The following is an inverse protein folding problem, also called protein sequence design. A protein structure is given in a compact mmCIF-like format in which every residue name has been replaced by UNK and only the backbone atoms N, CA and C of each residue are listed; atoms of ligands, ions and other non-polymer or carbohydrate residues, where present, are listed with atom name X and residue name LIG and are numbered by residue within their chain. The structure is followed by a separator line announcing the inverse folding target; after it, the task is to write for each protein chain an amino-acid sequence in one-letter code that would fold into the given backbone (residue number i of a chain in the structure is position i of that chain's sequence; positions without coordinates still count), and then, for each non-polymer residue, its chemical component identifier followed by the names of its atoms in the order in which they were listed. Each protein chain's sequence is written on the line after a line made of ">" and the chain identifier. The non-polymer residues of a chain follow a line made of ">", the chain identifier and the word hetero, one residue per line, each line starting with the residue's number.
data_IF_877767488323
#
_entry.id   IF_877767488323
#
_cell.length_a   1.000
_cell.length_b   1.000
_cell.length_c   1.000
_cell.angle_alpha   90.00
_cell.angle_beta   90.00
_cell.angle_gamma   90.00
#
_symmetry.space_group_name_H-M   'P 1'
#
loop_
_entity.id
_entity.type
_entity.pdbx_description
1 polymer ?
#
# COMPACT_ATOMS: atom_id res chain seq x y z
N UNK A 1 27.96 -17.19 8.86
CA UNK A 1 28.99 -16.93 9.62
C UNK A 1 28.02 -16.89 11.13
N UNK A 2 29.06 -18.21 11.91
CA UNK A 2 28.71 -17.74 13.85
C UNK A 2 30.01 -17.19 14.02
N UNK A 3 29.31 -15.83 14.30
CA UNK A 3 29.91 -14.64 15.37
C UNK A 3 30.16 -15.37 16.58
N UNK A 4 31.29 -15.36 17.35
CA UNK A 4 30.97 -16.26 18.58
C UNK A 4 30.45 -14.97 19.80
N UNK A 5 30.18 -13.64 19.48
CA UNK A 5 29.45 -12.74 19.93
C UNK A 5 28.18 -12.48 20.00
N UNK A 6 26.94 -12.70 19.90
CA UNK A 6 25.90 -12.38 19.41
C UNK A 6 25.14 -10.79 19.79
N UNK A 7 26.37 -10.09 20.63
CA UNK A 7 25.61 -8.63 20.97
C UNK A 7 25.38 -7.64 19.62
N UNK A 8 26.29 -7.93 18.40
CA UNK A 8 25.93 -7.09 17.52
C UNK A 8 24.65 -7.34 16.95
N UNK A 9 23.93 -8.87 17.30
CA UNK A 9 22.50 -8.65 17.12
C UNK A 9 21.61 -7.93 17.50
N UNK A 10 21.66 -7.40 18.64
CA UNK A 10 21.05 -6.26 19.54
C UNK A 10 20.86 -5.13 18.88
N UNK A 11 22.06 -4.70 17.76
CA UNK A 11 22.29 -3.15 17.75
C UNK A 11 21.38 -3.08 16.58
N UNK A 12 20.65 -2.01 16.44
CA UNK A 12 19.28 -1.72 15.86
C UNK A 12 19.91 -1.13 14.23
N UNK A 13 20.88 -1.13 14.14
CA UNK A 13 21.68 -0.78 13.09
C UNK A 13 22.02 -1.97 12.28
N UNK A 14 22.66 -3.02 13.06
CA UNK A 14 23.11 -4.39 12.17
C UNK A 14 22.00 -4.89 11.41
N UNK A 15 20.79 -4.64 11.97
CA UNK A 15 19.87 -5.08 10.59
C UNK A 15 19.49 -4.46 9.60
N UNK A 16 19.72 -3.02 9.59
CA UNK A 16 19.94 -2.31 8.44
C UNK A 16 21.47 -2.33 7.55
N UNK A 17 22.38 -3.25 8.46
CA UNK A 17 23.34 -3.51 7.34
C UNK A 17 23.50 -4.74 6.69
N UNK A 18 23.08 -5.59 7.75
CA UNK A 18 22.69 -7.17 7.24
C UNK A 18 21.82 -6.20 5.97
N UNK A 19 20.57 -6.14 6.00
CA UNK A 19 19.53 -5.54 4.66
C UNK A 19 19.86 -5.75 3.70
N UNK A 20 21.01 -4.32 4.03
CA UNK A 20 21.60 -3.70 2.76
C UNK A 20 22.83 -4.57 2.15
N UNK A 21 22.94 -5.31 3.06
CA UNK A 21 24.32 -6.14 2.58
C UNK A 21 23.72 -7.09 1.73
N UNK A 22 22.55 -7.93 2.01
CA UNK A 22 21.76 -9.01 1.23
C UNK A 22 21.42 -8.39 -0.04
N UNK A 23 20.96 -7.14 -0.07
CA UNK A 23 20.61 -6.47 -1.35
C UNK A 23 21.85 -6.21 -2.05
N UNK A 24 22.81 -5.42 -1.65
CA UNK A 24 24.03 -5.85 -2.22
C UNK A 24 24.62 -7.03 -3.12
N UNK A 25 24.15 -8.32 -2.03
CA UNK A 25 25.11 -9.87 -2.51
C UNK A 25 23.96 -10.29 -3.71
N UNK A 26 22.53 -9.86 -3.39
CA UNK A 26 21.77 -10.33 -4.58
C UNK A 26 21.81 -9.15 -5.80
N UNK A 27 22.09 -7.94 -5.56
CA UNK A 27 22.48 -7.12 -6.68
C UNK A 27 23.89 -7.68 -7.52
N UNK A 28 25.11 -7.79 -7.04
CA UNK A 28 26.05 -8.87 -7.74
C UNK A 28 25.70 -9.73 -7.95
N UNK A 29 25.02 -11.25 -7.25
CA UNK A 29 24.48 -12.42 -7.70
C UNK A 29 23.90 -11.94 -9.34
N UNK A 30 22.80 -10.69 -9.33
CA UNK A 30 22.02 -10.98 -10.53
C UNK A 30 22.67 -10.15 -11.58
N UNK A 31 24.00 -9.29 -11.20
CA UNK A 31 24.42 -8.69 -12.33
C UNK A 31 25.77 -9.93 -12.61
N UNK A 32 26.10 -11.09 -12.01
CA UNK A 32 26.65 -12.11 -12.30
C UNK A 32 25.98 -13.18 -13.71
N UNK A 33 24.60 -12.89 -13.22
CA UNK A 33 23.52 -13.78 -14.16
C UNK A 33 23.64 -12.79 -15.71
N UNK A 34 23.36 -11.84 -15.57
CA UNK A 34 23.21 -10.98 -16.57
C UNK A 34 24.56 -10.93 -17.41
N UNK A 35 25.57 -10.64 -17.03
CA UNK A 35 27.11 -11.30 -17.47
C UNK A 35 27.69 -12.16 -18.43
N UNK A 36 27.24 -13.44 -17.84
CA UNK A 36 27.20 -14.69 -18.13
C UNK A 36 26.02 -14.87 -19.57
N UNK A 37 25.00 -14.71 -18.73
CA UNK A 37 23.75 -14.86 -20.27
C UNK A 37 23.99 -13.82 -21.59
N UNK A 38 25.08 -12.73 -21.41
CA UNK A 38 24.89 -11.79 -22.56
C UNK A 38 26.62 -11.81 -23.00
N UNK A 39 27.50 -12.60 -23.66
CA UNK A 39 29.01 -13.17 -23.91
C UNK A 39 29.39 -11.43 -25.05
N UNK A 40 28.78 -11.30 -25.58
CA UNK A 40 28.76 -9.79 -25.93
C UNK A 40 29.15 -8.62 -25.19
N UNK A 41 28.84 -8.00 -24.05
CA UNK A 41 28.77 -7.29 -22.76
C UNK A 41 30.43 -8.23 -22.14
N UNK A 42 30.53 -8.88 -22.36
CA UNK A 42 31.91 -9.86 -21.52
C UNK A 42 32.82 -9.49 -21.98
N UNK A 43 33.12 -9.35 -23.42
CA UNK A 43 34.06 -8.71 -23.85
C UNK A 43 34.39 -7.13 -23.76
N UNK A 44 33.99 -6.63 -23.57
CA UNK A 44 34.11 -5.07 -23.71
C UNK A 44 34.44 -4.50 -22.36
N UNK A 45 35.54 -3.19 -22.34
CA UNK A 45 36.13 -2.77 -21.65
C UNK A 45 35.26 -1.62 -21.37
N UNK A 46 34.86 -1.03 -19.65
CA UNK A 46 33.61 0.12 -19.64
C UNK A 46 33.68 1.30 -20.12
N UNK A 47 34.78 1.86 -21.21
CA UNK A 47 34.39 2.59 -21.87
C UNK A 47 33.65 2.01 -23.07
N UNK A 48 34.35 1.26 -23.23
CA UNK A 48 33.47 0.84 -24.87
C UNK A 48 32.11 0.34 -24.68
N UNK A 49 31.70 -0.24 -22.97
CA UNK A 49 30.69 -0.36 -22.90
C UNK A 49 29.76 1.42 -22.77
N UNK A 50 30.19 2.31 -22.36
CA UNK A 50 29.53 3.75 -22.53
C UNK A 50 29.40 4.54 -23.71
N UNK A 51 30.60 3.84 -24.75
CA UNK A 51 30.26 4.11 -25.86
C UNK A 51 28.54 3.89 -26.37
N UNK A 52 28.52 2.63 -26.34
CA UNK A 52 27.73 1.36 -26.71
C UNK A 52 26.01 1.86 -26.20
N UNK A 53 26.17 2.02 -25.07
CA UNK A 53 25.25 2.81 -24.42
C UNK A 53 24.91 3.96 -24.71
N UNK A 54 25.35 4.81 -25.07
CA UNK A 54 25.43 6.01 -25.50
C UNK A 54 24.83 6.21 -27.01
N UNK A 55 24.99 5.40 -27.76
CA UNK A 55 24.87 4.98 -29.15
C UNK A 55 23.93 3.60 -28.98
N UNK A 56 23.30 3.09 -27.73
CA UNK A 56 22.00 2.22 -28.04
C UNK A 56 21.78 2.67 -26.24
N UNK A 57 20.93 3.84 -26.27
CA UNK A 57 20.11 3.92 -24.61
C UNK A 57 19.59 2.98 -24.45
N UNK A 58 18.86 2.10 -25.27
CA UNK A 58 17.74 0.81 -24.80
C UNK A 58 18.32 -0.37 -24.15
N UNK A 59 20.03 -1.00 -24.40
CA UNK A 59 20.17 -2.02 -23.79
C UNK A 59 20.45 -1.41 -22.20
N UNK A 60 20.70 -0.33 -21.67
CA UNK A 60 20.62 0.15 -20.41
C UNK A 60 19.70 -0.23 -19.21
N UNK A 61 18.10 -0.23 -20.84
CA UNK A 61 17.07 -1.05 -20.04
C UNK A 61 16.83 -2.21 -19.72
N UNK A 62 17.47 -2.91 -20.62
CA UNK A 62 17.83 -4.26 -20.32
C UNK A 62 18.88 -4.59 -18.94
N UNK A 63 20.16 -4.16 -19.09
CA UNK A 63 20.76 -4.35 -17.82
C UNK A 63 19.86 -4.27 -16.64
N UNK A 64 19.20 -2.87 -16.17
CA UNK A 64 17.85 -2.66 -15.04
C UNK A 64 16.86 -3.11 -14.99
N UNK A 65 16.88 -4.04 -16.26
CA UNK A 65 15.40 -5.22 -16.02
C UNK A 65 16.06 -6.04 -14.75
N UNK A 66 16.83 -6.40 -14.89
CA UNK A 66 17.76 -7.46 -13.43
C UNK A 66 17.45 -7.05 -12.74
N UNK A 67 17.79 -5.84 -12.24
CA UNK A 67 17.26 -5.18 -10.87
C UNK A 67 15.87 -5.37 -10.70
N UNK A 68 14.93 -5.43 -11.36
CA UNK A 68 14.14 -5.25 -10.94
C UNK A 68 13.26 -6.28 -10.02
N UNK A 69 13.97 -7.69 -9.93
CA UNK A 69 13.89 -8.45 -8.65
C UNK A 69 14.48 -8.20 -7.44
N UNK A 70 15.14 -7.07 -7.69
CA UNK A 70 15.16 -6.85 -5.85
C UNK A 70 14.69 -5.59 -5.41
N UNK A 71 13.43 -5.92 -4.96
CA UNK A 71 12.47 -4.91 -4.14
C UNK A 71 13.01 -4.01 -3.42
N UNK A 72 11.95 -2.98 -3.96
CA UNK A 72 11.80 -1.74 -3.20
C UNK A 72 13.42 -1.16 -4.48
N UNK A 73 13.75 -1.02 -5.64
CA UNK A 73 14.75 -0.21 -6.13
C UNK A 73 13.92 0.45 -6.87
N UNK A 74 14.06 1.00 -7.48
CA UNK A 74 13.87 2.21 -9.20
C UNK A 74 12.83 1.18 -9.51
N UNK A 75 14.09 0.51 -10.28
CA UNK A 75 13.53 -0.97 -11.40
C UNK A 75 12.38 -1.70 -11.12
N UNK A 76 12.41 -2.13 -9.49
CA UNK A 76 11.57 -3.20 -9.13
C UNK A 76 9.55 -2.22 -9.22
N UNK A 77 9.71 -0.97 -8.92
CA UNK A 77 8.86 -0.09 -8.70
C UNK A 77 8.31 0.06 -10.20
N UNK A 78 9.14 0.70 -11.49
CA UNK A 78 8.56 0.76 -12.40
C UNK A 78 8.18 -0.53 -12.55
N UNK A 79 8.61 -2.02 -12.57
CA UNK A 79 7.79 -2.64 -13.38
C UNK A 79 6.28 -3.26 -12.49
N UNK A 80 6.71 -2.80 -11.18
CA UNK A 80 5.27 -2.54 -10.34
C UNK A 80 4.06 -1.99 -10.93
N UNK A 81 4.72 -0.40 -11.51
CA UNK A 81 3.65 0.34 -12.55
C UNK A 81 3.28 -0.08 -13.65
N UNK A 82 4.29 -0.53 -14.00
CA UNK A 82 3.88 -1.40 -15.51
C UNK A 82 2.86 -2.46 -15.27
N UNK A 83 3.27 -3.21 -14.87
CA UNK A 83 1.92 -4.41 -13.92
C UNK A 83 0.63 -3.52 -14.24
N UNK A 84 0.55 -2.25 -13.20
CA UNK A 84 -0.94 -2.01 -13.05
C UNK A 84 -1.21 -1.11 -14.18
N UNK A 85 -0.44 -0.13 -15.03
CA UNK A 85 -0.98 -0.25 -16.35
C UNK A 85 -1.74 -0.72 -17.10
N UNK A 86 -0.76 -2.05 -17.40
CA UNK A 86 -1.23 -3.50 -17.92
C UNK A 86 -2.62 -3.66 -17.49
N UNK A 87 -2.67 -3.96 -16.59
CA UNK A 87 -4.06 -4.28 -15.79
C UNK A 87 -4.97 -3.49 -16.03
N UNK A 88 -4.82 -2.23 -16.37
CA UNK A 88 -5.75 -1.15 -16.43
C UNK A 88 -5.94 -1.62 -17.94
N UNK A 89 -5.03 -1.50 -19.40
CA UNK A 89 -4.86 -1.67 -20.69
C UNK A 89 -5.93 -2.99 -20.75
N UNK A 90 -5.74 -4.08 -19.83
CA UNK A 90 -6.05 -5.24 -20.64
C UNK A 90 -8.11 -5.25 -19.91
N UNK A 91 -8.13 -4.75 -18.86
CA UNK A 91 -9.24 -5.55 -17.48
C UNK A 91 -10.06 -3.98 -17.95
N UNK A 92 -9.87 -2.76 -18.14
CA UNK A 92 -10.23 -1.36 -17.90
C UNK A 92 -10.09 -0.64 -16.65
N UNK A 93 -10.74 0.25 -16.30
CA UNK A 93 -10.67 1.26 -15.25
C UNK A 93 -10.78 0.16 -13.97
N UNK A 94 -10.20 0.38 -12.89
CA UNK A 94 -10.55 -0.25 -11.69
C UNK A 94 -11.89 0.11 -11.02
N UNK A 95 -12.99 -0.22 -10.43
CA UNK A 95 -13.79 -0.16 -9.52
C UNK A 95 -13.69 0.67 -8.56
N UNK A 96 -12.97 0.30 -7.84
CA UNK A 96 -12.16 0.63 -6.56
C UNK A 96 -10.93 1.28 -5.67
N UNK A 97 -10.90 2.39 -5.28
CA UNK A 97 -9.79 2.45 -4.86
C UNK A 97 -10.21 1.78 -2.56
N UNK A 98 -8.65 1.56 -2.07
CA UNK A 98 -9.00 0.86 -1.12
C UNK A 98 -7.82 1.02 -0.44
N UNK A 99 -7.94 1.06 1.07
CA UNK A 99 -6.97 1.62 2.13
C UNK A 99 -7.67 0.84 3.32
N UNK A 100 -6.15 0.23 3.49
CA UNK A 100 -6.44 -1.00 4.76
C UNK A 100 -4.95 -0.49 6.28
N UNK A 101 -5.57 0.30 6.75
CA UNK A 101 -4.79 0.70 7.85
C UNK A 101 -4.56 -0.38 9.15
N UNK A 102 -3.07 0.00 9.67
CA UNK A 102 -2.63 -0.82 10.94
C UNK A 102 -3.52 -0.36 12.10
N UNK A 103 -4.24 -1.49 12.79
CA UNK A 103 -4.34 -1.48 14.36
C UNK A 103 -3.51 -1.95 15.68
N UNK A 104 -2.44 -1.86 15.24
CA UNK A 104 -1.24 -2.78 15.63
C UNK A 104 -1.18 -3.12 17.49
N UNK A 105 -1.91 -1.61 18.14
CA UNK A 105 -2.18 -1.58 19.65
C UNK A 105 -2.89 -2.24 20.03
N UNK A 106 -4.26 -2.71 19.15
CA UNK A 106 -5.41 -3.60 19.38
C UNK A 106 -5.72 -4.65 19.13
N UNK A 107 -4.89 -5.23 18.07
CA UNK A 107 -5.25 -6.80 17.68
C UNK A 107 -4.93 -7.76 18.23
N UNK A 108 -5.20 -8.60 19.10
CA UNK A 108 -4.48 -9.81 20.44
C UNK A 108 -4.17 -10.45 19.70
N UNK A 109 -4.67 -11.21 18.76
CA UNK A 109 -3.32 -12.07 17.99
C UNK A 109 -2.17 -11.68 17.74
N UNK A 110 -1.97 -10.33 17.34
CA UNK A 110 -0.66 -9.80 17.27
C UNK A 110 0.21 -10.06 18.57
N UNK A 111 -0.42 -9.58 19.79
CA UNK A 111 0.34 -9.74 20.68
C UNK A 111 0.48 -10.85 21.28
N UNK A 112 -0.61 -11.86 21.12
CA UNK A 112 -0.38 -13.85 21.59
C UNK A 112 1.02 -14.07 20.30
N UNK A 113 1.36 -13.81 19.36
CA UNK A 113 2.30 -14.20 18.80
C UNK A 113 3.45 -13.49 19.41
N UNK A 114 3.55 -11.93 19.77
CA UNK A 114 4.47 -11.44 20.44
C UNK A 114 5.15 -12.21 21.88
N UNK A 115 3.77 -13.25 22.55
CA UNK A 115 4.06 -13.64 23.91
C UNK A 115 3.65 -13.46 25.17
N UNK A 116 2.33 -11.90 24.73
CA UNK A 116 1.87 -11.32 25.56
C UNK A 116 0.18 -11.82 25.35
N UNK A 117 -0.50 -12.80 25.70
CA UNK A 117 -2.16 -12.50 25.97
C UNK A 117 -2.70 -11.83 26.49
N UNK A 118 -2.03 -10.96 27.84
CA UNK A 118 -3.28 -10.00 28.61
C UNK A 118 -2.38 -8.49 27.92
N UNK A 119 -2.79 -8.40 26.84
CA UNK A 119 -2.44 -7.37 26.05
C UNK A 119 -3.34 -6.18 26.11
N UNK A 120 -4.60 -6.26 26.75
CA UNK A 120 -5.55 -5.51 27.58
C UNK A 120 -5.33 -4.47 28.60
N UNK A 121 -4.19 -4.78 29.38
CA UNK A 121 -3.18 -4.27 30.66
C UNK A 121 -2.03 -4.04 29.94
N UNK A 122 -1.37 -3.57 29.22
CA UNK A 122 -0.52 -3.03 28.82
C UNK A 122 -0.71 -1.60 28.42
N UNK A 123 0.22 -0.67 28.77
CA UNK A 123 0.05 0.35 28.72
C UNK A 123 0.40 0.70 27.30
N UNK A 124 0.45 2.15 26.62
CA UNK A 124 0.63 2.18 25.48
C UNK A 124 2.34 2.53 25.04
N UNK A 125 3.14 3.00 26.37
CA UNK A 125 4.31 2.77 26.29
C UNK A 125 4.91 1.32 26.35
N UNK A 126 4.84 0.58 26.97
CA UNK A 126 5.05 -0.62 27.08
C UNK A 126 4.42 -1.73 25.31
N UNK A 127 3.29 -1.37 24.77
CA UNK A 127 2.90 -1.97 23.84
C UNK A 127 3.72 -1.35 22.17
N UNK A 128 4.19 -0.08 22.65
CA UNK A 128 4.87 0.61 21.84
C UNK A 128 6.06 0.14 21.63
N UNK A 129 6.73 0.12 22.68
CA UNK A 129 8.21 -0.95 22.98
C UNK A 129 8.21 -2.27 22.41
N UNK A 130 7.39 -3.20 22.97
CA UNK A 130 7.21 -4.02 21.95
C UNK A 130 6.84 -4.14 20.58
N UNK A 131 6.15 -3.46 19.81
CA UNK A 131 6.33 -3.66 18.71
C UNK A 131 7.50 -3.16 17.71
N UNK A 132 7.81 -2.09 18.25
CA UNK A 132 9.63 -1.60 18.48
C UNK A 132 10.38 -2.54 18.12
N UNK A 133 10.56 -3.51 19.29
CA UNK A 133 11.44 -4.06 19.39
C UNK A 133 11.39 -5.70 18.39
N UNK A 134 10.04 -5.80 17.87
CA UNK A 134 9.63 -6.87 17.19
C UNK A 134 9.01 -6.65 15.71
N UNK A 135 9.94 -5.92 14.85
CA UNK A 135 9.24 -5.56 13.40
C UNK A 135 8.90 -6.89 12.67
N UNK A 136 9.87 -7.63 12.53
CA UNK A 136 9.68 -9.22 12.24
C UNK A 136 8.47 -9.58 12.44
N UNK A 137 8.04 -9.64 13.26
CA UNK A 137 6.61 -10.18 13.79
C UNK A 137 5.54 -9.29 13.32
N UNK A 138 5.54 -8.57 13.74
CA UNK A 138 4.35 -6.65 13.37
C UNK A 138 4.26 -6.94 11.66
N UNK A 139 5.70 -7.12 11.05
CA UNK A 139 5.12 -6.73 9.10
C UNK A 139 4.81 -7.99 8.79
N UNK A 140 5.16 -9.35 9.01
CA UNK A 140 4.88 -10.64 8.92
C UNK A 140 3.50 -11.01 9.29
N UNK A 141 3.15 -10.76 10.21
CA UNK A 141 1.84 -10.59 10.78
C UNK A 141 0.57 -9.61 9.46
N UNK A 142 0.90 -8.71 9.48
CA UNK A 142 0.16 -7.21 9.08
C UNK A 142 0.08 -7.63 7.39
N UNK A 143 1.59 -8.47 6.81
CA UNK A 143 1.20 -9.04 5.45
C UNK A 143 0.16 -10.50 5.60
N UNK A 144 0.22 -11.26 6.39
CA UNK A 144 -0.61 -12.36 6.15
C UNK A 144 -1.92 -12.29 6.60
N UNK A 145 -2.62 -11.04 7.44
CA UNK A 145 -3.45 -10.16 7.39
C UNK A 145 -4.20 -9.77 6.33
N UNK A 146 -3.38 -9.09 5.52
CA UNK A 146 -4.02 -8.76 4.36
C UNK A 146 -4.09 -9.67 2.94
N UNK A 147 -3.16 -10.09 3.34
CA UNK A 147 -3.11 -11.51 1.54
C UNK A 147 -4.60 -12.13 2.18
N UNK A 148 -4.52 -12.58 3.49
CA UNK A 148 -6.16 -13.32 3.97
C UNK A 148 -7.24 -12.68 3.84
N UNK A 149 -7.33 -11.45 4.47
CA UNK A 149 -7.96 -10.95 4.12
C UNK A 149 -8.77 -10.37 2.50
N UNK A 150 -7.78 -10.20 1.81
CA UNK A 150 -8.29 -9.83 0.23
C UNK A 150 -8.55 -11.53 -0.67
N UNK A 151 -7.58 -12.34 -0.41
CA UNK A 151 -8.05 -13.29 -1.30
C UNK A 151 -9.29 -14.25 -0.48
N UNK A 152 -9.56 -14.52 0.76
CA UNK A 152 -10.45 -15.17 1.65
C UNK A 152 -11.63 -14.62 2.31
N UNK A 153 -11.75 -13.50 1.83
CA UNK A 153 -12.62 -12.68 2.51
C UNK A 153 -13.47 -11.80 1.60
N UNK A 154 -12.39 -10.61 1.11
CA UNK A 154 -12.71 -9.44 0.45
C UNK A 154 -12.91 -10.13 -1.25
N UNK A 155 -12.43 -10.90 -1.75
CA UNK A 155 -12.43 -11.74 -3.11
C UNK A 155 -14.03 -12.39 -3.40
N UNK A 156 -13.95 -13.43 -2.49
CA UNK A 156 -15.42 -13.94 -3.17
C UNK A 156 -16.67 -12.68 -2.64
N UNK A 157 -16.34 -12.17 -1.23
CA UNK A 157 -17.55 -11.01 -1.10
C UNK A 157 -18.13 -10.06 -2.10
N UNK A 158 -17.08 -9.64 -2.59
CA UNK A 158 -17.60 -8.80 -3.66
C UNK A 158 -16.92 -8.93 -5.20
N UNK A 159 -17.08 -10.30 -5.40
CA UNK A 159 -17.21 -11.21 -6.76
C UNK A 159 -15.81 -10.25 -7.82
N UNK A 160 -14.86 -10.09 -6.62
CA UNK A 160 -13.82 -9.76 -7.80
C UNK A 160 -13.01 -10.05 -8.80
N UNK A 161 -12.98 -9.28 -10.17
CA UNK A 161 -11.82 -9.92 -10.89
C UNK A 161 -10.39 -10.06 -10.95
N UNK A 162 -10.23 -8.88 -10.65
CA UNK A 162 -8.56 -8.72 -10.10
C UNK A 162 -8.20 -7.42 -9.04
N UNK A 163 -7.54 -7.36 -8.46
CA UNK A 163 -6.97 -6.92 -7.36
C UNK A 163 -5.41 -6.12 -7.76
N UNK A 164 -4.93 -4.97 -6.86
CA UNK A 164 -3.54 -4.52 -7.24
C UNK A 164 -3.17 -3.78 -6.03
N UNK A 165 -2.35 -4.11 -5.05
CA UNK A 165 -2.05 -2.96 -4.28
C UNK A 165 -0.51 -3.37 -3.78
N UNK A 166 -0.28 -2.26 -2.79
CA UNK A 166 1.32 -2.03 -1.91
C UNK A 166 1.02 -1.36 -0.33
N UNK A 167 1.82 -1.85 -0.14
CA UNK A 167 1.89 -1.56 1.61
C UNK A 167 2.87 -0.22 1.80
N UNK A 168 2.31 0.30 2.38
CA UNK A 168 3.23 1.57 2.51
C UNK A 168 3.18 1.92 4.55
N UNK A 169 4.66 2.05 4.79
CA UNK A 169 4.71 2.96 6.19
C UNK A 169 4.33 3.94 6.36
N UNK A 170 3.56 4.14 7.37
CA UNK A 170 2.98 5.71 7.95
C UNK A 170 3.96 6.17 8.69
N UNK A 171 4.23 7.83 8.90
CA UNK A 171 5.44 8.61 10.08
C UNK A 171 6.16 7.84 11.06
N UNK A 172 4.72 6.47 11.54
CA UNK A 172 5.00 5.95 13.03
C UNK A 172 5.65 4.54 12.71
N UNK A 173 5.93 4.25 11.63
CA UNK A 173 6.28 3.06 11.35
C UNK A 173 5.17 1.72 11.02
N UNK A 174 3.69 2.25 11.30
CA UNK A 174 2.78 1.03 10.70
C UNK A 174 2.21 1.49 9.49
N UNK A 175 2.11 -0.57 9.80
CA UNK A 175 1.84 -0.57 8.21
C UNK A 175 0.17 -0.37 7.49
N UNK A 176 0.17 0.05 6.24
CA UNK A 176 -0.86 0.61 5.28
C UNK A 176 -0.89 0.47 4.11
N UNK A 177 -2.45 -0.64 3.86
CA UNK A 177 -2.23 -0.70 1.94
C UNK A 177 -2.85 0.27 1.28
N UNK A 178 -2.29 0.23 0.23
CA UNK A 178 -3.04 1.34 -0.68
C UNK A 178 -3.30 0.17 -1.90
N UNK A 179 -4.60 0.20 -2.26
CA UNK A 179 -5.09 -0.90 -3.31
C UNK A 179 -6.18 -0.45 -4.59
N UNK A 180 -6.28 -1.21 -5.45
CA UNK A 180 -7.82 -1.34 -6.45
C UNK A 180 -8.57 -2.51 -6.49
N UNK A 181 -8.94 -2.25 -7.17
CA UNK A 181 -9.83 -3.69 -6.92
C UNK A 181 -11.08 -3.50 -8.41
N UNK A 182 -11.30 -4.59 -9.37
CA UNK A 182 -11.87 -4.32 -10.10
C UNK A 182 -12.94 -5.15 -9.86
N UNK A 183 -14.21 -4.87 -9.70
CA UNK A 183 -15.77 -5.99 -9.29
C UNK A 183 -16.13 -6.53 -10.68
N UNK A 184 -16.73 -7.78 -10.56
CA UNK A 184 -17.33 -7.73 -11.95
C UNK A 184 -19.05 -7.51 -11.37
N UNK A 185 -19.83 -6.82 -12.64
CA UNK A 185 -21.22 -6.34 -13.14
C UNK A 185 -20.96 -4.63 -12.63
N UNK A 186 -19.93 -4.40 -12.46
CA UNK A 186 -19.63 -3.09 -12.34
C UNK A 186 -19.83 -2.16 -13.18
N UNK A 187 -20.64 -1.01 -13.14
CA UNK A 187 -21.35 0.26 -14.12
C UNK A 187 -20.19 0.38 -15.14
N UNK A 188 -19.82 0.72 -16.66
CA UNK A 188 -18.95 1.18 -17.26
C UNK A 188 -19.05 2.75 -16.93
N UNK A 189 -17.66 3.11 -16.07
CA UNK A 189 -17.67 4.41 -16.10
C UNK A 189 -17.56 5.71 -17.30
N UNK A 190 -16.83 5.24 -18.24
CA UNK A 190 -16.76 5.52 -19.95
C UNK A 190 -18.17 5.91 -20.78
N UNK A 191 -18.90 5.44 -19.95
CA UNK A 191 -20.82 5.19 -20.48
C UNK A 191 -21.64 6.00 -19.41
N UNK A 192 -20.99 6.72 -18.38
CA UNK A 192 -21.70 7.80 -17.60
C UNK A 192 -22.89 8.93 -18.05
N UNK A 193 -23.46 8.61 -20.23
CA UNK A 193 -23.93 9.95 -20.86
C UNK A 193 -24.86 10.04 -20.52
N UNK A 194 -25.83 8.97 -20.12
CA UNK A 194 -27.70 9.17 -20.04
C UNK A 194 -27.81 9.40 -18.38
N UNK A 195 -29.06 9.87 -18.22
CA UNK A 195 -29.42 9.89 -16.91
C UNK A 195 -29.93 8.80 -16.24
N UNK A 196 -30.07 7.47 -17.04
CA UNK A 196 -30.14 6.15 -16.67
C UNK A 196 -28.98 5.47 -16.16
N UNK A 197 -27.91 5.58 -17.05
CA UNK A 197 -26.60 5.49 -16.87
C UNK A 197 -25.86 5.83 -15.66
N UNK A 198 -25.88 6.79 -15.31
CA UNK A 198 -25.63 7.73 -13.95
C UNK A 198 -26.12 7.50 -12.96
N UNK A 199 -28.07 7.18 -13.10
CA UNK A 199 -28.67 6.63 -11.78
C UNK A 199 -28.45 5.24 -11.40
N UNK A 200 -28.13 4.21 -12.39
CA UNK A 200 -27.47 3.19 -12.25
C UNK A 200 -26.50 3.22 -11.64
N UNK A 201 -25.58 3.52 -12.38
CA UNK A 201 -23.95 3.92 -11.23
C UNK A 201 -24.04 4.79 -9.47
N UNK A 202 -24.54 5.48 -9.70
CA UNK A 202 -25.40 6.24 -8.42
C UNK A 202 -25.35 4.72 -7.49
N UNK A 203 -26.79 4.53 -7.86
CA UNK A 203 -27.39 3.29 -6.75
C UNK A 203 -26.25 2.14 -6.46
N UNK A 204 -25.59 1.63 -7.45
CA UNK A 204 -24.40 0.82 -7.44
C UNK A 204 -23.60 1.10 -6.24
N UNK A 205 -22.96 2.25 -6.40
CA UNK A 205 -22.29 2.73 -5.84
C UNK A 205 -22.54 3.20 -4.01
N UNK A 206 -23.71 3.77 -4.01
CA UNK A 206 -24.44 4.30 -2.70
C UNK A 206 -24.63 2.46 -1.88
N UNK A 207 -24.92 1.74 -2.71
CA UNK A 207 -24.61 0.26 -1.87
C UNK A 207 -23.43 -0.21 -1.44
N UNK A 208 -22.54 0.10 -2.03
CA UNK A 208 -21.11 -0.60 -1.51
C UNK A 208 -20.22 0.78 -0.95
N UNK A 209 -20.77 1.84 -0.90
CA UNK A 209 -19.70 2.97 0.05
C UNK A 209 -21.09 3.80 1.12
N UNK A 210 -20.59 4.17 2.11
CA UNK A 210 -21.19 4.68 2.75
C UNK A 210 -20.24 6.09 3.61
N UNK A 211 -20.68 7.22 3.93
CA UNK A 211 -20.14 8.25 4.60
C UNK A 211 -21.48 8.34 6.11
N UNK A 212 -21.84 7.60 5.41
CA UNK A 212 -23.03 7.77 7.12
C UNK A 212 -22.41 7.04 8.78
N UNK A 213 -22.88 7.93 9.67
CA UNK A 213 -22.62 7.46 10.95
C UNK A 213 -23.67 6.87 11.71
N UNK A 214 -24.12 5.63 11.84
CA UNK A 214 -25.14 4.71 12.12
C UNK A 214 -25.80 5.71 13.61
N UNK A 215 -24.81 6.24 14.73
CA UNK A 215 -25.02 6.58 15.70
C UNK A 215 -24.29 8.39 16.34
N UNK A 216 -24.67 9.33 16.18
CA UNK A 216 -23.93 10.60 16.12
C UNK A 216 -23.47 10.30 17.96
N UNK A 217 -24.54 10.05 18.62
CA UNK A 217 -24.13 10.12 20.15
C UNK A 217 -23.50 9.05 20.74
N UNK A 218 -23.40 8.08 19.96
CA UNK A 218 -22.23 7.20 20.17
C UNK A 218 -21.19 7.40 21.23
N UNK A 219 -21.04 6.85 22.80
CA UNK A 219 -19.81 7.23 23.67
C UNK A 219 -18.87 6.33 23.40
N UNK A 220 -17.52 6.49 23.15
CA UNK A 220 -16.36 5.08 23.18
C UNK A 220 -16.36 4.47 24.27
N UNK A 221 -16.61 3.31 24.30
CA UNK A 221 -17.03 2.16 25.20
C UNK A 221 -14.93 2.09 25.73
N UNK A 222 -15.11 1.03 26.92
CA UNK A 222 -13.51 1.37 27.25
C UNK A 222 -12.91 0.39 26.76
N UNK A 223 -13.52 -1.06 26.38
CA UNK A 223 -12.75 -1.65 25.59
C UNK A 223 -12.47 -1.14 24.02
N UNK A 224 -11.57 -0.50 23.31
CA UNK A 224 -11.43 -0.84 21.83
C UNK A 224 -11.87 -1.48 20.58
N UNK A 225 -13.18 -1.21 19.74
CA UNK A 225 -13.53 -1.67 18.73
C UNK A 225 -12.57 -2.55 18.31
N UNK A 226 -11.67 -2.26 17.84
CA UNK A 226 -10.69 -2.71 17.29
C UNK A 226 -10.06 -3.99 18.08
N UNK A 227 -10.09 -4.76 19.41
CA UNK A 227 -9.99 -5.43 19.90
C UNK A 227 -10.77 -6.34 20.48
N UNK A 228 -12.18 -6.37 19.55
CA UNK A 228 -13.09 -6.82 20.02
C UNK A 228 -12.90 -8.47 19.43
N UNK A 229 -13.37 -9.67 19.58
CA UNK A 229 -13.21 -10.51 18.32
C UNK A 229 -14.77 -10.69 17.71
N UNK A 230 -15.00 -11.27 16.97
CA UNK A 230 -16.28 -11.44 16.17
C UNK A 230 -17.03 -12.30 16.71
N UNK A 231 -16.74 -13.36 18.12
CA UNK A 231 -17.83 -14.10 18.66
C UNK A 231 -18.10 -13.62 20.06
N UNK A 232 -17.31 -12.20 20.09
CA UNK A 232 -18.09 -11.77 21.47
C UNK A 232 -18.79 -9.43 20.75
N UNK A 233 -19.22 -10.06 19.92
CA UNK A 233 -20.09 -8.85 18.94
C UNK A 233 -21.44 -9.73 18.76
N UNK A 234 -22.52 -9.15 19.72
CA UNK A 234 -23.64 -9.06 20.01
C UNK A 234 -24.59 -8.53 19.01
N UNK A 235 -24.31 -7.20 18.77
CA UNK A 235 -24.96 -6.36 17.47
C UNK A 235 -24.20 -6.01 16.48
N UNK A 236 -24.13 -6.25 15.21
CA UNK A 236 -23.36 -5.60 13.85
C UNK A 236 -23.57 -4.08 13.91
N UNK A 237 -25.06 -3.71 14.40
CA UNK A 237 -25.22 -2.12 14.14
C UNK A 237 -24.11 -1.54 15.60
N UNK A 238 -24.73 -1.92 16.31
CA UNK A 238 -23.88 -1.17 17.69
C UNK A 238 -22.13 -1.14 17.32
N UNK A 239 -21.90 -2.58 16.72
CA UNK A 239 -20.05 -2.82 16.72
C UNK A 239 -20.14 -1.80 15.28
N UNK A 240 -20.99 -1.47 14.78
CA UNK A 240 -20.57 -0.86 13.49
C UNK A 240 -20.58 0.78 13.62
N UNK A 241 -21.27 1.14 14.65
CA UNK A 241 -21.34 2.55 15.12
C UNK A 241 -19.79 2.96 16.14
N UNK A 242 -19.62 2.14 17.03
CA UNK A 242 -18.42 2.16 17.95
C UNK A 242 -17.19 2.04 16.92
N UNK A 243 -16.89 1.12 15.78
CA UNK A 243 -15.84 1.24 14.63
C UNK A 243 -15.92 2.85 14.04
N UNK A 244 -17.49 2.90 13.63
CA UNK A 244 -17.25 4.49 12.78
C UNK A 244 -16.75 6.03 13.88
N UNK A 245 -17.19 5.93 14.96
CA UNK A 245 -16.92 6.60 15.87
C UNK A 245 -15.82 6.52 16.52
N UNK A 246 -14.91 5.63 16.73
CA UNK A 246 -13.71 5.51 17.26
C UNK A 246 -12.55 5.28 15.91
N UNK A 247 -12.67 4.88 15.12
CA UNK A 247 -11.52 4.69 14.24
C UNK A 247 -11.99 5.73 12.78
N UNK A 248 -13.21 5.89 12.02
CA UNK A 248 -13.45 6.47 10.55
C UNK A 248 -13.83 8.00 10.83
N UNK A 249 -13.49 8.61 11.90
CA UNK A 249 -13.91 10.00 12.14
C UNK A 249 -12.37 10.56 12.24
N UNK A 250 -12.34 11.34 10.86
CA UNK A 250 -11.10 12.29 10.83
C UNK A 250 -10.90 13.11 12.27
N UNK A 251 -9.85 12.96 12.87
CA UNK A 251 -9.25 14.15 13.60
C UNK A 251 -7.80 14.94 12.84
N UNK A 252 -8.26 16.29 12.80
CA UNK A 252 -7.03 16.79 12.15
C UNK A 252 -5.86 17.08 13.03
N UNK A 253 -4.44 16.97 12.70
CA UNK A 253 -3.46 17.11 13.34
C UNK A 253 -2.48 17.97 12.33
N UNK A 254 -2.18 18.90 13.33
CA UNK A 254 -0.96 19.78 12.82
C UNK A 254 -0.16 19.64 12.39
N UNK A 255 0.27 18.36 12.58
CA UNK A 255 1.89 17.60 11.59
C UNK A 255 1.64 16.71 10.62
N UNK A 256 0.42 16.38 10.15
CA UNK A 256 0.22 15.22 8.96
C UNK A 256 -1.07 16.36 8.10
N UNK A 257 -2.20 16.73 8.39
CA UNK A 257 -3.14 17.00 8.08
C UNK A 257 -3.39 18.81 7.34
N UNK A 258 -3.15 19.61 8.52
CA UNK A 258 -3.65 20.96 8.60
C UNK A 258 -2.09 21.72 8.49
N UNK A 259 -2.57 22.18 6.61
CA UNK A 259 -1.68 22.93 6.01
C UNK A 259 -1.72 24.58 6.14
N UNK A 260 -0.86 24.87 6.17
CA UNK A 260 -0.78 26.46 6.10
C UNK A 260 -1.11 26.70 4.86
N UNK A 261 -2.37 27.67 4.52
CA UNK A 261 -2.92 28.07 3.28
C UNK A 261 -2.23 29.55 3.20
N UNK A 262 -2.30 30.51 3.98
CA UNK A 262 -1.82 31.72 4.62
C UNK A 262 -1.62 31.59 5.70
N UNK A 263 -0.82 33.44 6.61
CA UNK A 263 -0.45 33.40 8.16
C UNK A 263 -1.15 32.98 8.97
N UNK A 264 -2.48 33.19 8.50
CA UNK A 264 -3.49 32.77 9.81
C UNK A 264 -4.22 31.32 9.62
N UNK A 265 -4.79 30.99 8.53
CA UNK A 265 -5.44 30.19 8.27
C UNK A 265 -4.85 28.52 8.19
N UNK A 266 -5.16 27.29 8.66
CA UNK A 266 -4.90 26.23 8.32
C UNK A 266 -5.98 25.42 7.55
N UNK A 267 -5.94 24.89 6.91
CA UNK A 267 -6.56 23.80 6.11
C UNK A 267 -6.65 22.77 6.10
N UNK A 268 -7.54 21.50 6.28
CA UNK A 268 -7.35 20.51 6.30
C UNK A 268 -6.93 19.32 4.88
N UNK A 269 -5.65 19.56 4.65
CA UNK A 269 -5.63 18.73 3.12
C UNK A 269 -6.97 17.72 2.42
N UNK A 270 -7.16 17.13 3.62
CA UNK A 270 -8.53 16.21 3.05
C UNK A 270 -9.92 16.91 3.10
N UNK A 271 -9.73 18.15 3.24
CA UNK A 271 -11.16 18.60 3.11
C UNK A 271 -12.34 18.94 4.30
N UNK A 272 -11.37 18.55 5.51
CA UNK A 272 -12.76 18.43 6.47
C UNK A 272 -12.28 19.78 7.10
N UNK A 273 -13.40 20.26 8.03
CA UNK A 273 -14.81 19.67 7.88
C UNK A 273 -15.70 19.37 6.46
N UNK A 274 -16.73 18.45 5.98
CA UNK A 274 -17.24 18.50 5.13
C UNK A 274 -18.48 18.30 4.81
N UNK A 275 -19.15 18.85 3.88
CA UNK A 275 -20.09 19.62 3.99
C UNK A 275 -21.47 18.11 4.34
N UNK A 276 -22.71 18.54 4.68
CA UNK A 276 -23.33 17.48 5.29
C UNK A 276 -24.46 17.11 3.98
N UNK A 277 -24.97 16.04 3.68
CA UNK A 277 -25.60 15.95 2.44
C UNK A 277 -26.75 14.95 2.83
N UNK A 278 -27.72 15.44 2.23
CA UNK A 278 -28.98 14.89 2.67
C UNK A 278 -29.43 13.52 1.70
N UNK A 279 -28.77 14.02 0.47
CA UNK A 279 -28.60 12.17 -0.52
C UNK A 279 -27.37 12.27 -1.07
N UNK A 280 -27.34 11.37 -1.83
CA UNK A 280 -26.03 10.65 -2.48
C UNK A 280 -26.22 11.30 -3.98
N UNK A 281 -25.33 11.94 -4.62
CA UNK A 281 -25.52 12.69 -5.80
C UNK A 281 -24.23 12.28 -6.62
N UNK A 282 -24.48 12.12 -8.12
CA UNK A 282 -23.42 11.98 -9.10
C UNK A 282 -23.32 13.55 -9.43
N UNK A 283 -22.20 14.18 -8.89
CA UNK A 283 -21.67 15.47 -9.68
C UNK A 283 -20.71 15.47 -10.70
N UNK A 284 -20.65 16.37 -11.02
CA UNK A 284 -19.72 16.75 -12.81
C UNK A 284 -18.89 17.97 -11.90
N UNK A 285 -18.06 18.21 -11.71
CA UNK A 285 -16.33 18.73 -11.75
C UNK A 285 -15.49 18.87 -12.55
N UNK A 286 -14.85 19.72 -12.79
CA UNK A 286 -13.44 20.10 -13.58
C UNK A 286 -12.55 18.91 -13.84
N UNK A 287 -12.90 17.79 -12.85
CA UNK A 287 -11.70 16.55 -12.85
C UNK A 287 -13.00 15.24 -13.48
N UNK A 288 -14.16 15.51 -14.26
CA UNK A 288 -15.11 14.41 -14.66
C UNK A 288 -16.20 14.17 -13.31
N UNK A 289 -16.90 12.78 -13.67
CA UNK A 289 -18.03 12.65 -12.42
C UNK A 289 -17.24 12.40 -11.22
N UNK A 290 -17.73 13.01 -10.24
CA UNK A 290 -17.44 12.80 -8.68
C UNK A 290 -18.79 12.12 -7.87
N UNK A 291 -18.61 11.43 -7.23
CA UNK A 291 -20.00 10.87 -6.25
C UNK A 291 -19.64 11.41 -4.86
N UNK A 292 -20.82 12.43 -5.16
CA UNK A 292 -20.65 13.03 -2.95
C UNK A 292 -22.00 12.30 -2.40
N UNK A 293 -21.40 11.51 -1.60
CA UNK A 293 -22.20 10.75 -0.44
C UNK A 293 -23.37 11.08 -0.07
N UNK A 294 -24.31 10.66 0.58
CA UNK A 294 -24.95 10.79 1.49
C UNK A 294 -24.29 11.38 3.07
N UNK A 295 -23.92 12.35 3.42
CA UNK A 295 -23.43 12.64 4.96
C UNK A 295 -24.39 13.07 5.98
N UNK A 296 -24.13 12.80 7.54
CA UNK A 296 -24.60 13.01 8.63
C UNK A 296 -23.52 13.51 9.81
N UNK A 297 -22.19 12.93 9.28
CA UNK A 297 -21.59 13.67 9.79
C UNK A 297 -20.24 14.33 9.05
N UNK A 298 -19.57 15.39 9.59
CA UNK A 298 -18.85 16.10 8.73
C UNK A 298 -17.57 15.55 8.75
N UNK A 299 -16.95 14.38 9.46
CA UNK A 299 -15.19 14.03 10.22
C UNK A 299 -15.54 12.42 9.46
N UNK A 300 -16.73 12.20 9.22
CA UNK A 300 -16.54 10.81 8.57
C UNK A 300 -15.95 10.66 7.50
N UNK A 301 -15.07 9.56 7.03
CA UNK A 301 -14.48 9.21 5.92
C UNK A 301 -15.24 8.32 5.57
N UNK A 302 -15.22 8.30 3.44
CA UNK A 302 -15.75 7.22 2.89
C UNK A 302 -15.08 5.77 3.70
N UNK A 303 -16.57 5.03 3.28
CA UNK A 303 -16.00 3.19 4.06
C UNK A 303 -17.31 2.67 3.56
N UNK A 304 -16.61 1.16 3.50
CA UNK A 304 -17.49 -0.26 3.39
C UNK A 304 -18.01 -0.76 4.68
N UNK A 305 -19.41 -0.47 4.84
CA UNK A 305 -19.52 -0.87 6.41
C UNK A 305 -18.96 -2.95 6.62
N UNK A 306 -18.93 -3.30 6.11
CA UNK A 306 -18.49 -5.22 6.13
C UNK A 306 -17.02 -4.74 5.80
N UNK A 307 -16.55 -4.29 5.17
CA UNK A 307 -15.27 -4.20 5.33
C UNK A 307 -14.67 -3.28 6.71
N UNK A 308 -14.66 -2.91 7.12
CA UNK A 308 -14.87 -2.03 8.34
C UNK A 308 -14.43 -2.98 9.53
N UNK A 309 -16.18 -3.75 9.79
CA UNK A 309 -16.11 -4.80 10.74
C UNK A 309 -15.19 -6.16 10.62
N UNK A 310 -14.71 -6.42 9.69
CA UNK A 310 -14.34 -7.22 9.12
C UNK A 310 -12.73 -7.17 9.37
N UNK A 311 -12.26 -5.97 8.99
CA UNK A 311 -10.84 -5.06 8.81
C UNK A 311 -10.56 -4.94 10.64
N UNK A 312 -11.88 -4.34 11.21
CA UNK A 312 -11.35 -4.08 12.58
C UNK A 312 -10.03 -2.71 12.56
N UNK A 313 -10.25 -1.99 11.67
CA UNK A 313 -9.18 -0.49 11.52
C UNK A 313 -9.98 0.28 10.85
N UNK A 314 -9.03 1.58 11.01
CA UNK A 314 -9.47 2.64 9.71
C UNK A 314 -9.23 2.33 8.21
N UNK A 315 -10.72 2.58 7.19
CA UNK A 315 -9.84 1.83 5.84
C UNK A 315 -10.47 3.47 5.13
N UNK A 316 -10.39 3.68 4.02
CA UNK A 316 -11.22 4.00 2.79
C UNK A 316 -11.37 3.79 1.91
N UNK A 317 -12.38 3.82 1.30
CA UNK A 317 -13.04 2.83 0.69
C UNK A 317 -14.33 3.90 -0.29
N UNK A 318 -13.55 3.97 -1.83
CA UNK A 318 -13.68 4.94 -2.60
C UNK A 318 -13.90 4.74 -4.16
N UNK A 319 -15.38 4.90 -4.74
CA UNK A 319 -15.57 4.72 -6.40
C UNK A 319 -14.40 4.99 -7.47
N UNK A 320 -13.93 4.91 -7.89
CA UNK A 320 -13.31 5.61 -9.03
C UNK A 320 -13.89 5.59 -10.32
N UNK A 321 -14.76 6.87 -10.27
CA UNK A 321 -15.72 7.30 -11.40
C UNK A 321 -15.01 8.63 -12.51
N UNK A 322 -13.93 8.50 -12.17
CA UNK A 322 -12.94 9.23 -13.51
C UNK A 322 -12.12 8.78 -13.67
N UNK A 323 -11.46 8.08 -14.95
CA UNK A 323 -10.19 8.37 -15.68
C UNK A 323 -9.69 9.21 -14.90
N UNK A 324 -9.39 10.81 -14.82
CA UNK A 324 -8.62 11.55 -14.17
C UNK A 324 -8.00 11.19 -12.84
N UNK A 325 -9.12 10.50 -12.03
CA UNK A 325 -8.84 9.97 -10.65
C UNK A 325 -7.92 8.84 -10.72
N UNK A 326 -7.57 8.05 -11.46
CA UNK A 326 -7.08 7.20 -12.17
C UNK A 326 -5.41 7.32 -12.64
N UNK A 327 -5.73 8.25 -13.49
CA UNK A 327 -4.45 8.84 -13.95
C UNK A 327 -3.43 9.32 -12.68
N UNK A 328 -4.37 10.18 -11.77
CA UNK A 328 -3.74 10.93 -10.75
C UNK A 328 -2.96 9.99 -9.71
N UNK A 329 -3.85 8.76 -9.74
CA UNK A 329 -3.38 7.38 -8.88
C UNK A 329 -2.02 7.05 -10.00
N UNK A 330 -2.03 6.60 -10.94
CA UNK A 330 -1.14 5.92 -11.42
C UNK A 330 0.31 6.75 -11.79
N UNK A 331 -0.25 8.45 -12.23
CA UNK A 331 1.04 9.41 -12.25
C UNK A 331 1.49 9.55 -10.32
N UNK A 332 1.02 9.83 -9.28
CA UNK A 332 1.55 9.34 -8.47
C UNK A 332 2.60 8.55 -7.89
N UNK A 333 3.02 7.56 -9.10
CA UNK A 333 3.72 6.78 -8.67
C UNK A 333 4.87 6.04 -10.16
N UNK A 334 4.95 7.40 -11.15
CA UNK A 334 5.46 7.05 -12.65
C UNK A 334 6.52 8.15 -12.62
N UNK A 335 7.02 9.15 -10.98
CA UNK A 335 8.03 9.93 -11.63
C UNK A 335 8.95 9.26 -10.49
N UNK A 336 10.42 9.24 -11.38
CA UNK A 336 11.66 10.01 -11.10
C UNK A 336 13.01 9.51 -12.52
N UNK A 337 12.91 10.58 -13.14
CA UNK A 337 14.28 10.40 -14.20
C UNK A 337 15.95 10.47 -13.25
N UNK A 338 16.62 9.50 -14.13
CA UNK A 338 17.82 9.34 -13.21
C UNK A 338 19.07 10.07 -14.51
N UNK A 339 19.57 11.18 -13.47
CA UNK A 339 20.80 12.00 -14.01
C UNK A 339 21.62 11.66 -12.85
N UNK A 340 22.99 10.73 -13.27
CA UNK A 340 24.42 10.23 -12.81
C UNK A 340 25.47 10.11 -13.79
N UNK A 341 26.64 10.58 -13.45
CA UNK A 341 27.60 10.29 -13.89
C UNK A 341 28.64 9.46 -13.23
N UNK A 342 29.43 8.49 -13.45
CA UNK A 342 30.19 7.86 -13.41
C UNK A 342 31.90 7.94 -13.78
N UNK A 343 32.78 7.56 -13.13
CA UNK A 343 34.46 7.48 -13.36
C UNK A 343 34.45 5.84 -12.65
N UNK A 344 35.90 5.81 -13.39
CA UNK A 344 36.57 4.22 -13.74
C UNK A 344 36.40 3.14 -13.25
N UNK A 345 36.27 2.09 -13.82
CA UNK A 345 36.78 0.96 -13.55
C UNK A 345 36.32 -0.25 -14.05
N UNK A 346 37.09 -1.05 -15.00
CA UNK A 346 36.36 -2.59 -15.79
C UNK A 346 34.67 -2.92 -15.71
N UNK A 347 34.17 -3.27 -16.80
CA UNK A 347 32.78 -3.46 -17.06
C UNK A 347 32.16 -4.38 -15.99
N UNK A 348 33.07 -5.38 -15.40
CA UNK A 348 32.35 -5.91 -14.14
C UNK A 348 31.67 -5.39 -12.69
N UNK A 349 32.91 -4.86 -13.00
CA UNK A 349 33.04 -3.37 -11.58
C UNK A 349 32.00 -2.88 -12.03
N UNK A 350 31.86 -2.27 -13.30
CA UNK A 350 30.35 -1.01 -13.07
C UNK A 350 29.54 -1.58 -13.67
N UNK A 351 28.95 -2.64 -13.75
CA UNK A 351 27.45 -3.78 -13.61
C UNK A 351 27.39 -3.29 -12.39
N UNK A 352 27.95 -4.28 -11.47
CA UNK A 352 28.07 -4.88 -10.08
C UNK A 352 27.98 -3.15 -9.29
N UNK A 353 28.36 -2.11 -9.99
CA UNK A 353 28.52 -0.84 -8.78
C UNK A 353 27.20 -0.10 -9.61
N UNK A 354 26.54 -0.34 -10.61
CA UNK A 354 25.08 -0.21 -10.92
C UNK A 354 24.20 -0.47 -10.29
N UNK A 355 24.21 -1.76 -10.39
CA UNK A 355 23.01 -2.56 -9.26
C UNK A 355 22.87 -2.26 -7.78
N UNK A 356 24.64 -2.39 -7.61
CA UNK A 356 24.73 -1.85 -6.40
C UNK A 356 24.58 -0.45 -5.61
N UNK A 357 24.65 0.66 -6.75
CA UNK A 357 24.12 1.99 -6.53
C UNK A 357 22.68 2.24 -6.85
N UNK A 358 21.78 1.51 -7.29
CA UNK A 358 20.08 1.25 -7.42
C UNK A 358 20.21 0.60 -5.91
N UNK A 359 20.71 0.09 -5.20
CA UNK A 359 20.51 -0.50 -3.63
C UNK A 359 20.79 0.97 -2.63
N UNK A 360 21.40 1.96 -2.93
CA UNK A 360 21.98 2.88 -2.40
C UNK A 360 21.37 4.09 -2.63
N UNK A 361 20.65 4.48 -3.84
CA UNK A 361 19.93 5.21 -4.23
C UNK A 361 18.22 5.11 -3.19
N UNK A 362 18.19 4.38 -2.44
CA UNK A 362 16.84 4.31 -1.37
C UNK A 362 16.59 5.65 -1.09
N UNK A 363 15.08 5.83 -1.87
CA UNK A 363 14.32 6.50 -1.63
C UNK A 363 13.34 5.50 -0.71
N UNK A 364 13.93 5.84 0.83
CA UNK A 364 13.16 5.35 2.15
C UNK A 364 11.48 5.66 2.31
N UNK A 365 11.15 6.37 1.73
CA UNK A 365 10.07 6.72 1.05
C UNK A 365 8.71 5.95 0.58
N UNK A 366 9.69 5.16 -0.38
CA UNK A 366 8.96 3.80 -1.18
C UNK A 366 9.05 2.06 -1.05
N UNK A 367 7.85 1.60 -0.54
CA UNK A 367 7.81 0.64 0.44
C UNK A 367 6.47 -0.24 -0.48
N UNK A 368 6.90 -2.14 0.16
CA UNK A 368 6.32 -3.19 -0.91
C UNK A 368 5.19 -2.87 -1.47
N UNK A 369 5.61 -3.49 -3.27
CA UNK A 369 3.93 -3.37 -3.65
C UNK A 369 3.93 -5.32 -3.78
N UNK A 370 2.54 -5.50 -3.40
CA UNK A 370 2.41 -7.12 -3.70
C UNK A 370 1.28 -7.15 -4.58
N UNK A 371 1.43 -8.15 -6.14
CA UNK A 371 0.63 -8.35 -6.25
C UNK A 371 0.07 -10.25 -6.71
N UNK A 372 -0.96 -10.57 -5.94
CA UNK A 372 -1.24 -11.79 -5.57
C UNK A 372 -2.70 -11.91 -6.38
N UNK A 373 -2.56 -12.49 -8.14
CA UNK A 373 -3.51 -12.54 -8.49
C UNK A 373 -4.84 -13.21 -8.43
N UNK A 374 -5.84 -12.60 -8.31
CA UNK A 374 -6.65 -13.28 -7.77
C UNK A 374 -6.93 -14.65 -7.58
N UNK A 375 -6.81 -15.64 -9.05
CA UNK A 375 -7.12 -16.85 -9.07
C UNK A 375 -5.37 -17.67 -8.83
N UNK A 376 -3.94 -17.29 -8.17
CA UNK A 376 -3.24 -17.79 -7.83
C UNK A 376 -3.28 -18.65 -6.60
N UNK A 377 -2.89 -19.54 -6.79
CA UNK A 377 -2.17 -20.74 -5.68
C UNK A 377 -0.79 -20.44 -5.37
N UNK A 378 -0.17 -19.20 -5.21
CA UNK A 378 1.24 -19.18 -5.31
C UNK A 378 1.41 -18.78 -3.71
N UNK A 379 1.16 -20.03 -3.30
CA UNK A 379 1.59 -20.43 -1.82
C UNK A 379 2.84 -21.26 -1.25
N UNK A 380 3.40 -21.85 -2.94
CA UNK A 380 4.54 -23.02 -3.11
C UNK A 380 5.65 -21.91 -3.27
N UNK A 381 5.95 -20.88 -2.31
CA UNK A 381 7.62 -20.98 -2.16
C UNK A 381 7.94 -20.40 -0.52
N UNK A 382 9.30 -20.83 -0.20
CA UNK A 382 9.56 -20.51 1.35
C UNK A 382 9.22 -21.60 2.20
N UNK A 383 8.93 -22.78 2.24
CA UNK A 383 9.01 -23.56 3.39
C UNK A 383 9.81 -24.78 2.38
N UNK A 384 11.13 -25.00 1.78
CA UNK A 384 11.80 -26.26 1.86
C UNK A 384 12.85 -25.55 0.98
N UNK A 385 14.06 -25.59 1.98
CA UNK A 385 15.60 -25.36 1.47
C UNK A 385 16.44 -25.27 2.48
N UNK A 386 16.86 -26.13 3.36
CA UNK A 386 17.65 -26.56 4.73
C UNK A 386 17.42 -26.56 5.70
#
# INVERSE_FOLDING_TARGET
>A
MLYRDGRFAKDPRFRFFLLNSMMRWQALRLGNIFVKQNSFFNKMTVYQLKQYLKRNPGHLKEILFYSRRIKSTKAYWRSRCSELEDMVKQIGAPTVFFTLSSADYHWKELYRLLGCEESANLTYSEKSRLLSENPLILTTFFKHRVQYFLKKTFYDYFDVQDFWFRTEFQSRGSCHVHGVAWLKNAPDITRLNSEKDKAEALKYFTNLVTCQNPDLSFRPNLIHPCSKNITDIVNLEDDLAELVNRVQRHSCSTSYCLKKRNRIVRDCRFGFPKDLQESSELSVSDGGHEIVFQRNDQFVNNFNPWILQTWRSNIDFSPIVSERILYKYIAKYANLLYNGQFEDEHCKKVIRKLLVKTCAEHDYSAQEAFTTRANSNDYEEVVNSG
#
